data_IF_781329606366
#
_entry.id   IF_781329606366
#
_cell.length_a   1.000
_cell.length_b   1.000
_cell.length_c   1.000
_cell.angle_alpha   90.00
_cell.angle_beta   90.00
_cell.angle_gamma   90.00
#
_symmetry.space_group_name_H-M   'P 1'
#
loop_
_entity.id
_entity.type
_entity.pdbx_description
1 polymer ?
#
# COMPACT_ATOMS: atom_id res chain seq x y z
N UNK A 1 -0.73 28.10 -6.53
CA UNK A 1 -1.91 27.14 -6.61
C UNK A 1 -2.74 26.96 -8.40
N UNK A 2 -2.80 25.09 -8.14
CA UNK A 2 -2.90 24.66 -9.49
C UNK A 2 -4.02 25.16 -10.47
N UNK A 3 -4.03 25.75 -11.60
CA UNK A 3 -5.11 25.56 -13.17
C UNK A 3 -5.85 24.88 -13.01
N UNK A 4 -5.40 23.05 -12.48
CA UNK A 4 -6.70 22.57 -12.97
C UNK A 4 -7.96 22.06 -12.00
N UNK A 5 -7.94 23.51 -10.66
CA UNK A 5 -9.25 23.56 -9.74
C UNK A 5 -10.16 23.89 -10.25
N UNK A 6 -10.13 25.17 -11.70
CA UNK A 6 -11.07 25.83 -12.71
C UNK A 6 -12.56 25.31 -13.27
N UNK A 7 -12.08 23.90 -13.27
CA UNK A 7 -12.59 22.52 -14.26
C UNK A 7 -13.81 21.53 -13.75
N UNK A 8 -13.32 21.97 -11.81
CA UNK A 8 -14.02 21.09 -10.61
C UNK A 8 -15.39 21.34 -10.76
N UNK A 9 -16.49 20.11 -11.61
CA UNK A 9 -17.76 20.33 -11.50
C UNK A 9 -18.05 19.46 -9.98
N UNK A 10 -19.05 20.24 -8.87
CA UNK A 10 -18.49 19.05 -7.13
C UNK A 10 -19.94 18.06 -8.10
N UNK A 11 -20.84 18.04 -8.62
CA UNK A 11 -21.84 16.88 -9.03
C UNK A 11 -21.40 15.64 -10.00
N UNK A 12 -20.81 15.87 -10.84
CA UNK A 12 -19.95 14.73 -11.51
C UNK A 12 -19.16 13.77 -10.92
N UNK A 13 -19.74 13.04 -10.56
CA UNK A 13 -18.60 11.74 -10.53
C UNK A 13 -17.50 11.33 -11.14
N UNK A 14 -16.37 11.77 -10.54
CA UNK A 14 -14.71 11.36 -11.21
C UNK A 14 -15.14 9.97 -11.69
N UNK A 15 -15.49 9.73 -12.49
CA UNK A 15 -15.69 8.53 -13.63
C UNK A 15 -14.47 7.54 -13.93
N UNK A 16 -12.90 8.01 -13.39
CA UNK A 16 -11.87 7.82 -13.61
C UNK A 16 -11.95 7.17 -11.88
N UNK A 17 -12.30 7.94 -10.95
CA UNK A 17 -11.93 7.40 -9.24
C UNK A 17 -13.51 6.10 -9.29
N UNK A 18 -14.52 5.87 -9.95
CA UNK A 18 -15.87 5.51 -9.83
C UNK A 18 -14.90 3.85 -10.74
N UNK A 19 -14.57 4.23 -11.56
CA UNK A 19 -14.10 2.93 -12.46
C UNK A 19 -13.09 1.88 -11.49
N UNK A 20 -11.55 3.07 -11.05
CA UNK A 20 -10.77 2.63 -10.04
C UNK A 20 -11.49 1.81 -8.95
N UNK A 21 -12.68 2.73 -8.33
CA UNK A 21 -12.78 1.94 -6.97
C UNK A 21 -13.78 0.62 -7.25
N UNK A 22 -14.64 0.24 -8.62
CA UNK A 22 -15.39 -1.00 -9.57
C UNK A 22 -13.87 -1.80 -9.12
N UNK A 23 -13.27 -1.09 -9.93
CA UNK A 23 -11.72 -2.15 -9.89
C UNK A 23 -11.20 -2.83 -8.50
N UNK A 24 -11.29 -1.93 -7.50
CA UNK A 24 -10.81 -2.36 -5.89
C UNK A 24 -11.99 -3.21 -5.24
N UNK A 25 -12.76 -2.80 -5.74
CA UNK A 25 -13.97 -3.90 -4.75
C UNK A 25 -14.07 -5.17 -5.73
N UNK A 26 -13.74 -5.35 -6.43
CA UNK A 26 -13.67 -6.81 -7.99
C UNK A 26 -12.44 -7.30 -7.32
N UNK A 27 -11.19 -6.67 -7.05
CA UNK A 27 -10.13 -6.98 -6.66
C UNK A 27 -9.77 -7.57 -4.57
N UNK A 28 -10.75 -7.25 -3.83
CA UNK A 28 -10.92 -7.29 -2.60
C UNK A 28 -11.61 -8.71 -2.26
N UNK A 29 -13.12 -8.66 -3.50
CA UNK A 29 -13.84 -9.97 -3.69
C UNK A 29 -13.24 -11.47 -3.91
N UNK A 30 -11.65 -11.01 -4.85
CA UNK A 30 -11.04 -12.28 -6.11
C UNK A 30 -10.38 -12.51 -5.28
N UNK A 31 -9.27 -11.57 -4.42
CA UNK A 31 -8.19 -11.67 -4.15
C UNK A 31 -8.01 -10.87 -2.49
N UNK A 32 -8.30 -11.59 -1.08
CA UNK A 32 -8.05 -10.38 -0.13
C UNK A 32 -6.68 -9.77 -0.10
N UNK A 33 -5.32 -11.51 -0.42
CA UNK A 33 -3.86 -10.64 -0.61
C UNK A 33 -3.71 -9.71 -1.36
N UNK A 34 -4.36 -9.82 -2.80
CA UNK A 34 -3.93 -8.69 -3.56
C UNK A 34 -4.57 -7.12 -2.99
N UNK A 35 -5.71 -7.41 -2.72
CA UNK A 35 -6.70 -6.33 -1.58
C UNK A 35 -5.38 -5.75 -1.30
N UNK A 36 -4.99 -6.33 0.38
CA UNK A 36 -3.88 -5.97 1.20
C UNK A 36 -2.65 -4.94 0.33
N UNK A 37 -2.11 -6.05 -0.33
CA UNK A 37 -0.99 -6.04 -1.03
C UNK A 37 -1.00 -4.53 -1.55
N UNK A 38 -2.27 -3.69 -2.23
CA UNK A 38 -2.56 -3.14 -3.39
C UNK A 38 -2.28 -1.62 -2.52
N UNK A 39 -3.51 -1.70 -1.14
CA UNK A 39 -3.30 -0.47 -0.01
C UNK A 39 -2.26 -0.56 1.15
N UNK A 40 -1.02 -1.55 0.68
CA UNK A 40 -0.13 -1.44 1.77
C UNK A 40 0.72 -0.39 0.80
N UNK A 41 0.95 -0.85 -0.77
CA UNK A 41 2.20 -0.26 -1.30
C UNK A 41 1.65 1.09 -1.91
N UNK A 42 0.08 1.50 -1.69
CA UNK A 42 -0.53 2.92 -2.21
C UNK A 42 0.55 4.14 -1.31
N UNK A 43 1.16 3.57 -0.32
CA UNK A 43 1.77 4.40 0.48
C UNK A 43 3.62 4.62 0.69
N UNK A 44 3.74 3.65 -0.44
CA UNK A 44 5.20 3.15 -0.81
C UNK A 44 5.11 4.11 -1.89
N UNK A 45 7.09 4.07 -2.46
CA UNK A 45 7.46 5.06 -3.68
C UNK A 45 6.68 4.19 -4.76
N UNK A 46 6.03 4.97 -5.74
CA UNK A 46 5.55 4.32 -7.04
C UNK A 46 6.29 3.69 -7.73
N UNK A 47 7.46 3.95 -8.11
CA UNK A 47 8.73 3.72 -8.74
C UNK A 47 9.18 2.07 -7.75
N UNK A 48 10.18 1.25 -8.52
CA UNK A 48 10.98 0.37 -8.02
C UNK A 48 10.28 -0.50 -6.94
N UNK A 49 9.24 -0.37 -6.52
CA UNK A 49 8.75 -1.19 -5.20
C UNK A 49 9.57 -2.90 -5.71
N UNK A 50 10.35 -3.17 -4.68
CA UNK A 50 10.93 -4.44 -4.84
C UNK A 50 10.14 -5.85 -4.26
N UNK A 51 10.96 -6.63 -4.90
CA UNK A 51 9.89 -7.92 -4.54
C UNK A 51 9.61 -8.55 -2.83
N UNK A 52 10.75 -8.14 -2.01
CA UNK A 52 10.25 -8.64 -0.22
C UNK A 52 9.86 -7.46 -0.02
N UNK A 53 9.51 -6.52 -0.22
CA UNK A 53 8.14 -5.15 0.33
C UNK A 53 7.10 -5.78 -0.56
N UNK A 54 6.64 -6.09 -1.25
CA UNK A 54 5.15 -7.07 -1.85
C UNK A 54 5.27 -8.23 -0.60
N UNK A 55 6.17 -8.91 -0.94
CA UNK A 55 6.10 -10.43 0.09
C UNK A 55 5.81 -10.20 1.52
N UNK A 56 6.54 -9.02 2.05
CA UNK A 56 6.37 -8.38 3.26
C UNK A 56 4.52 -7.90 3.67
N UNK A 57 4.52 -7.08 2.50
CA UNK A 57 2.66 -6.59 2.76
C UNK A 57 1.63 -8.12 2.52
N UNK A 58 2.07 -9.02 1.91
CA UNK A 58 1.49 -10.08 1.98
C UNK A 58 1.30 -11.42 2.90
N UNK A 59 2.41 -10.81 4.12
CA UNK A 59 2.30 -11.58 5.31
C UNK A 59 1.67 -10.82 6.57
N UNK A 60 1.82 -9.45 6.21
CA UNK A 60 1.27 -8.63 7.32
C UNK A 60 -0.68 -8.61 7.73
N UNK A 61 -0.55 -9.83 8.58
CA UNK A 61 -2.39 -9.92 8.91
C UNK A 61 -3.18 -8.97 9.20
N UNK A 62 -4.53 -8.77 8.60
CA UNK A 62 -5.66 -8.06 9.53
C UNK A 62 -6.58 -8.56 10.48
N UNK A 63 -5.95 -8.68 12.01
CA UNK A 63 -6.71 -8.98 12.83
C UNK A 63 -7.15 -10.59 12.79
N UNK A 64 -6.21 -11.56 12.64
CA UNK A 64 -6.21 -13.17 12.83
C UNK A 64 -4.73 -13.54 13.22
N UNK A 65 -5.05 -13.71 14.83
CA UNK A 65 -3.50 -13.99 15.70
C UNK A 65 -3.48 -15.89 15.46
N UNK A 66 -4.61 -16.33 14.35
CA UNK A 66 -4.60 -17.73 14.63
C UNK A 66 -4.38 -18.43 13.62
N UNK A 67 -4.01 -17.31 12.27
CA UNK A 67 -3.13 -17.96 11.30
C UNK A 67 -2.05 -18.16 11.06
N UNK A 68 -1.19 -18.81 12.10
CA UNK A 68 0.24 -19.06 11.72
C UNK A 68 0.96 -19.51 10.15
N UNK A 69 -0.03 -19.56 9.32
CA UNK A 69 0.34 -20.46 7.94
C UNK A 69 1.05 -18.76 7.27
N UNK A 70 2.51 -18.76 6.87
CA UNK A 70 3.14 -17.53 6.53
C UNK A 70 2.08 -17.84 4.84
N UNK A 71 1.85 -16.85 3.80
CA UNK A 71 1.98 -17.04 2.43
C UNK A 71 3.30 -17.77 1.92
N UNK A 72 2.58 -18.44 1.12
CA UNK A 72 3.76 -19.22 0.51
C UNK A 72 4.09 -18.29 -0.94
N UNK A 73 5.50 -18.45 -1.44
CA UNK A 73 6.12 -17.46 -2.31
C UNK A 73 4.92 -17.83 -3.68
N UNK A 74 4.66 -18.94 -4.10
CA UNK A 74 3.37 -18.76 -5.19
C UNK A 74 2.25 -18.06 -4.75
N UNK A 75 2.02 -18.28 -3.56
CA UNK A 75 0.33 -17.00 -3.29
C UNK A 75 0.63 -15.66 -3.50
N UNK A 76 2.16 -15.17 -3.12
CA UNK A 76 2.41 -13.89 -3.34
C UNK A 76 2.18 -13.89 -5.27
N UNK A 77 2.89 -14.74 -6.01
CA UNK A 77 2.64 -14.30 -7.37
C UNK A 77 1.46 -14.53 -7.93
N UNK A 78 0.85 -15.57 -7.38
CA UNK A 78 -1.16 -15.19 -7.68
C UNK A 78 -1.36 -13.84 -7.72
N UNK A 79 -1.24 -13.23 -6.38
CA UNK A 79 -1.68 -12.34 -5.53
C UNK A 79 -1.31 -10.87 -6.46
N UNK A 80 0.30 -11.61 -6.89
CA UNK A 80 1.26 -9.81 -7.80
C UNK A 80 0.17 -9.80 -9.18
N UNK A 81 0.22 -11.39 -9.96
CA UNK A 81 -1.00 -11.36 -11.16
C UNK A 81 -1.93 -10.81 -11.35
N UNK A 82 -2.43 -10.96 -10.17
CA UNK A 82 -3.99 -10.35 -10.23
C UNK A 82 -4.13 -8.94 -10.25
N UNK A 83 -3.16 -8.42 -9.97
CA UNK A 83 -2.95 -6.57 -9.70
C UNK A 83 -2.50 -6.75 -11.20
N UNK A 84 -1.54 -7.22 -11.69
CA UNK A 84 -1.32 -7.11 -13.45
C UNK A 84 -2.25 -7.29 -14.02
N UNK A 85 -3.18 -8.27 -13.98
CA UNK A 85 -4.40 -8.28 -15.42
C UNK A 85 -5.48 -6.81 -14.50
N UNK A 86 -5.38 -6.31 -13.54
CA UNK A 86 -6.05 -5.02 -13.35
C UNK A 86 -5.42 -3.67 -13.64
N UNK A 87 -4.35 -3.66 -14.30
CA UNK A 87 -3.21 -2.86 -14.44
C UNK A 87 -2.95 -2.01 -13.43
N UNK A 88 -3.15 -2.80 -11.89
CA UNK A 88 -2.76 -1.79 -11.17
C UNK A 88 -1.08 -1.92 -10.49
N UNK A 89 -0.36 -2.87 -10.95
CA UNK A 89 0.81 -2.63 -10.86
C UNK A 89 1.79 -3.46 -11.82
N UNK A 90 2.88 -3.36 -12.21
CA UNK A 90 3.46 -3.44 -13.69
C UNK A 90 4.69 -3.99 -13.22
N UNK A 91 4.91 -5.46 -13.95
CA UNK A 91 6.63 -5.80 -13.54
C UNK A 91 7.89 -5.01 -13.99
N UNK A 92 8.84 -4.74 -13.84
CA UNK A 92 9.59 -4.44 -14.37
C UNK A 92 11.31 -4.95 -14.07
N UNK A 93 11.48 -5.51 -15.40
CA UNK A 93 12.82 -6.39 -15.17
C UNK A 93 14.14 -5.99 -15.25
N UNK A 94 14.97 -5.67 -14.04
CA UNK A 94 15.85 -5.16 -13.87
C UNK A 94 17.34 -5.75 -15.05
N UNK A 95 18.29 -5.57 -14.82
CA UNK A 95 19.55 -6.16 -15.98
C UNK A 95 19.91 -7.12 -15.12
N UNK A 96 20.12 -6.81 -14.01
CA UNK A 96 20.68 -7.90 -12.57
C UNK A 96 19.98 -9.44 -12.77
N UNK A 97 18.33 -9.20 -13.33
CA UNK A 97 17.62 -10.33 -12.88
C UNK A 97 16.28 -10.16 -12.04
N UNK A 98 16.68 -8.84 -11.65
CA UNK A 98 16.42 -8.88 -9.95
C UNK A 98 14.16 -8.60 -10.91
N UNK A 99 13.65 -7.82 -10.33
CA UNK A 99 12.10 -7.95 -10.13
C UNK A 99 12.05 -6.38 -9.62
N UNK A 100 11.71 -5.62 -10.05
CA UNK A 100 10.51 -4.59 -9.35
C UNK A 100 9.38 -4.42 -9.90
N UNK A 101 8.30 -3.45 -9.00
CA UNK A 101 7.14 -2.98 -9.61
C UNK A 101 6.99 -1.21 -10.06
N UNK A 102 5.73 -1.21 -10.09
CA UNK A 102 5.48 -0.02 -10.32
C UNK A 102 3.82 0.27 -10.15
N UNK A 103 3.68 1.13 -9.72
CA UNK A 103 2.25 1.40 -9.79
C UNK A 103 2.08 2.96 -10.13
N UNK A 104 1.14 3.02 -10.99
CA UNK A 104 1.02 4.96 -11.70
C UNK A 104 0.35 5.39 -10.29
N UNK A 105 1.08 6.80 -10.19
CA UNK A 105 0.49 7.55 -9.37
C UNK A 105 -0.74 8.26 -8.69
N UNK A 106 -1.77 8.00 -10.12
CA UNK A 106 -3.00 8.29 -10.46
C UNK A 106 -3.65 6.89 -9.53
N UNK A 107 -3.24 5.69 -9.62
CA UNK A 107 -3.75 4.64 -8.78
C UNK A 107 -2.95 4.59 -7.26
N UNK A 108 -1.90 5.00 -7.46
CA UNK A 108 -1.63 5.62 -5.45
C UNK A 108 -2.81 6.51 -5.19
N UNK A 109 -3.16 7.41 -6.09
CA UNK A 109 -4.35 8.10 -5.27
C UNK A 109 -5.57 8.05 -5.25
N UNK A 110 -5.94 6.90 -6.01
CA UNK A 110 -7.24 6.53 -6.22
C UNK A 110 -7.49 5.78 -4.97
N UNK A 111 -6.59 4.90 -4.47
CA UNK A 111 -6.53 3.92 -3.54
C UNK A 111 -6.81 4.12 -2.36
N UNK A 112 -5.84 5.08 -2.03
CA UNK A 112 -5.79 6.49 -1.10
C UNK A 112 -6.83 7.23 -0.50
N UNK A 113 -7.45 7.57 -1.93
CA UNK A 113 -8.51 8.89 -1.68
C UNK A 113 -9.95 7.40 -1.53
N UNK A 114 -10.13 6.53 -1.97
CA UNK A 114 -11.32 5.77 -1.60
C UNK A 114 -11.08 5.43 -0.33
N UNK A 115 -9.97 4.90 0.76
CA UNK A 115 -10.49 4.53 2.28
C UNK A 115 -10.35 6.20 2.85
N UNK A 116 -10.28 7.36 2.72
CA UNK A 116 -10.64 8.39 2.96
C UNK A 116 -11.95 8.81 2.89
N UNK A 117 -12.75 8.70 1.84
CA UNK A 117 -13.78 8.97 1.50
C UNK A 117 -14.87 7.82 2.20
N UNK A 118 -14.29 6.56 2.18
CA UNK A 118 -15.11 5.31 2.73
C UNK A 118 -14.87 5.74 4.63
N UNK A 119 -14.49 6.57 5.16
CA UNK A 119 -14.40 6.64 6.69
C UNK A 119 -15.53 6.27 7.19
N UNK A 120 -15.59 6.25 8.83
CA UNK A 120 -16.55 5.59 9.50
C UNK A 120 -17.94 6.11 9.43
N UNK A 121 -18.78 5.97 8.30
CA UNK A 121 -20.42 6.39 7.85
C UNK A 121 -20.87 5.11 7.12
N UNK A 122 -20.41 3.93 7.00
CA UNK A 122 -21.35 2.98 5.98
C UNK A 122 -21.68 1.99 7.49
N UNK A 123 -21.93 2.34 8.61
CA UNK A 123 -22.03 1.55 9.55
C UNK A 123 -23.59 1.93 10.27
N UNK A 124 -23.78 2.75 10.01
CA UNK A 124 -25.39 3.68 10.59
C UNK A 124 -26.49 3.50 9.52
N UNK A 125 -26.78 2.42 9.02
CA UNK A 125 -28.16 1.75 8.47
C UNK A 125 -28.02 0.22 8.07
N UNK A 126 -28.59 -0.43 9.03
CA UNK A 126 -28.47 -1.65 8.72
C UNK A 126 -28.41 -2.66 9.64
N UNK A 127 -29.16 -2.22 11.04
CA UNK A 127 -29.42 -3.54 11.80
C UNK A 127 -30.03 -4.85 11.67
N UNK A 128 -29.58 -5.84 11.40
CA UNK A 128 -29.78 -7.20 11.18
C UNK A 128 -28.70 -8.16 10.47
N UNK A 129 -27.36 -8.61 10.80
CA UNK A 129 -26.91 -9.51 10.26
C UNK A 129 -25.76 -10.18 11.09
N UNK A 130 -25.77 -11.56 11.39
CA UNK A 130 -24.07 -11.80 12.51
C UNK A 130 -23.20 -10.83 12.24
N UNK A 131 -22.02 -11.25 13.56
CA UNK A 131 -20.82 -11.01 13.62
C UNK A 131 -20.08 -11.35 12.17
N UNK A 132 -19.66 -10.02 11.78
CA UNK A 132 -18.96 -10.48 10.24
C UNK A 132 -17.24 -9.37 10.89
N UNK A 133 -16.87 -10.07 12.16
CA UNK A 133 -15.21 -9.48 12.04
C UNK A 133 -14.77 -8.68 10.75
N UNK A 134 -15.18 -7.63 10.61
CA UNK A 134 -14.87 -6.91 9.26
C UNK A 134 -14.81 -5.50 9.46
N UNK A 135 -13.80 -4.84 10.76
CA UNK A 135 -13.53 -3.26 10.67
C UNK A 135 -12.78 -3.14 9.37
N UNK A 136 -13.22 -2.13 8.77
CA UNK A 136 -12.75 -1.66 7.30
C UNK A 136 -11.52 -0.63 7.71
N UNK A 137 -10.30 -1.18 7.26
CA UNK A 137 -8.89 -1.14 7.82
C UNK A 137 -9.00 0.35 6.51
N UNK A 138 -8.63 1.60 7.93
CA UNK A 138 -9.05 2.70 7.16
C UNK A 138 -7.39 3.36 6.65
N UNK A 139 -6.98 4.68 6.22
CA UNK A 139 -5.76 5.32 5.68
C UNK A 139 -4.73 4.90 6.63
N UNK A 140 -5.02 5.19 7.91
CA UNK A 140 -4.19 4.84 9.13
C UNK A 140 -3.67 3.75 8.97
N UNK A 141 -4.43 2.87 9.32
CA UNK A 141 -3.39 1.34 9.28
C UNK A 141 -2.96 0.52 8.00
N UNK A 142 -3.34 0.78 7.22
CA UNK A 142 -2.60 0.87 5.79
C UNK A 142 -0.93 1.33 5.56
N UNK A 143 -1.18 2.93 5.92
CA UNK A 143 0.31 3.52 6.04
C UNK A 143 0.71 2.90 7.32
N UNK A 144 0.41 2.55 8.57
CA UNK A 144 1.26 2.12 9.54
C UNK A 144 1.72 0.72 9.31
N UNK A 145 1.20 -0.33 8.59
CA UNK A 145 1.65 -1.69 7.75
C UNK A 145 2.84 -1.03 7.15
N UNK A 146 2.59 0.09 6.08
CA UNK A 146 3.76 0.76 4.94
C UNK A 146 4.83 0.60 5.63
N UNK A 147 4.70 1.59 6.93
CA UNK A 147 6.11 1.95 7.69
C UNK A 147 6.89 0.88 8.44
N UNK A 148 5.81 -0.13 9.15
CA UNK A 148 6.59 -1.15 9.66
C UNK A 148 7.13 -1.83 8.62
N UNK A 149 6.80 -2.60 7.22
CA UNK A 149 7.56 -3.09 6.82
C UNK A 149 8.63 -2.50 6.26
N UNK A 150 9.00 -1.39 5.75
CA UNK A 150 9.51 -0.53 5.21
C UNK A 150 10.87 -0.03 6.65
N UNK A 151 10.33 -0.04 7.84
CA UNK A 151 11.34 0.00 8.76
C UNK A 151 12.03 -1.50 9.06
N UNK A 152 11.43 -2.44 8.83
CA UNK A 152 11.84 -3.69 9.32
C UNK A 152 13.04 -4.09 8.32
N UNK A 153 12.10 -4.03 7.06
CA UNK A 153 13.46 -4.25 5.53
C UNK A 153 14.63 -3.30 5.55
N UNK A 154 14.55 -1.86 5.81
CA UNK A 154 15.48 -0.37 5.77
C UNK A 154 16.76 -1.45 6.79
N UNK A 155 18.42 -1.17 6.08
CA UNK A 155 19.19 -1.34 6.77
C UNK A 155 19.59 -0.64 7.86
N UNK A 156 20.13 -1.38 8.84
CA UNK A 156 20.93 -0.89 10.33
C UNK A 156 22.48 -0.57 9.28
N UNK A 157 23.25 0.45 9.53
CA UNK A 157 24.40 1.19 8.67
C UNK A 157 25.29 0.11 9.59
N UNK A 158 25.46 -0.86 10.03
CA UNK A 158 26.58 -1.95 10.27
C UNK A 158 26.61 -3.08 8.93
N UNK A 159 27.56 -2.84 8.15
CA UNK A 159 28.19 -3.35 7.36
C UNK A 159 26.96 -4.28 5.82
N UNK A 160 26.57 -3.56 6.07
CA UNK A 160 25.50 -4.10 4.80
C UNK A 160 25.42 -3.42 3.46
N UNK A 161 25.19 -3.37 2.57
CA UNK A 161 25.71 -3.05 0.55
C UNK A 161 24.97 -2.24 0.56
N UNK A 162 25.90 -0.76 0.40
CA UNK A 162 24.78 0.14 0.28
C UNK A 162 23.96 0.20 -0.93
N UNK A 163 23.95 -0.40 -2.14
CA UNK A 163 22.45 -1.16 -3.17
C UNK A 163 21.77 -1.26 -1.79
N UNK A 164 21.12 -2.09 -1.12
CA UNK A 164 20.33 -2.57 -0.34
C UNK A 164 19.30 -1.13 0.43
N UNK A 165 20.74 0.21 0.96
CA UNK A 165 20.28 1.31 1.30
C UNK A 165 19.11 1.60 0.34
N UNK A 166 20.12 2.23 -0.84
CA UNK A 166 19.62 2.62 -2.16
C UNK A 166 18.34 1.87 -2.81
N UNK A 167 17.84 0.70 -2.84
CA UNK A 167 16.66 0.23 -2.99
C UNK A 167 15.37 0.50 -2.04
N UNK A 168 15.94 0.58 -0.88
CA UNK A 168 14.47 1.25 -0.10
C UNK A 168 14.51 2.85 0.57
N UNK A 169 15.84 3.63 -0.06
CA UNK A 169 15.49 5.13 0.85
C UNK A 169 14.18 5.79 0.12
N UNK A 170 14.14 5.53 -1.47
CA UNK A 170 12.97 6.20 -1.62
C UNK A 170 11.40 5.51 -0.88
N UNK A 171 11.53 4.73 -1.07
CA UNK A 171 10.28 3.99 -0.11
C UNK A 171 10.14 4.18 1.27
N UNK A 172 10.80 4.43 2.30
CA UNK A 172 11.48 4.74 3.51
C UNK A 172 11.13 6.27 3.79
N UNK A 173 11.66 7.44 2.74
CA UNK A 173 11.09 8.37 3.00
C UNK A 173 9.26 8.69 2.25
N UNK A 174 8.85 7.94 1.33
CA UNK A 174 7.87 8.38 0.85
C UNK A 174 6.57 8.01 2.34
N UNK A 175 6.92 6.46 3.00
CA UNK A 175 6.10 6.14 4.16
C UNK A 175 6.39 7.15 5.44
N UNK A 176 7.59 7.84 5.27
CA UNK A 176 7.64 8.82 6.24
C UNK A 176 6.25 10.07 6.06
N UNK A 177 6.27 10.49 4.78
CA UNK A 177 5.21 11.53 4.57
C UNK A 177 4.38 11.17 4.47
N UNK A 178 3.65 10.24 4.14
CA UNK A 178 1.89 9.61 4.42
C UNK A 178 1.83 9.16 5.71
N UNK A 179 2.49 8.60 7.09
CA UNK A 179 2.39 8.69 8.14
C UNK A 179 1.42 9.59 8.63
N UNK A 180 2.54 11.00 8.76
CA UNK A 180 2.09 12.24 9.07
C UNK A 180 0.47 12.56 8.39
N UNK A 181 0.78 12.27 7.01
CA UNK A 181 -0.69 12.82 6.48
C UNK A 181 -2.05 12.15 6.92
N UNK A 182 -1.68 10.42 7.00
CA UNK A 182 -2.91 9.46 7.49
C UNK A 182 -3.27 9.42 9.02
N UNK A 183 -2.55 9.86 9.37
CA UNK A 183 -2.44 9.75 11.21
C UNK A 183 -2.31 8.95 11.83
N UNK A 184 -1.48 7.75 10.90
CA UNK A 184 -0.86 6.94 11.22
C UNK A 184 0.42 7.29 12.60
N UNK A 185 -0.69 7.13 13.79
CA UNK A 185 0.81 7.51 14.94
C UNK A 185 1.91 6.71 15.66
N UNK A 186 2.25 5.95 14.13
CA UNK A 186 3.42 5.09 14.81
C UNK A 186 4.94 6.86 14.48
N UNK A 187 5.81 6.50 15.50
CA UNK A 187 6.44 6.92 15.24
C UNK A 187 7.97 6.71 14.56
N UNK A 188 8.08 7.19 13.08
CA UNK A 188 8.67 7.61 11.87
C UNK A 188 9.78 7.97 12.06
N UNK A 189 10.35 8.28 13.57
CA UNK A 189 11.84 8.91 13.55
C UNK A 189 13.00 8.13 13.14
N UNK A 190 12.56 6.96 14.24
CA UNK A 190 13.65 5.99 14.07
C UNK A 190 14.55 5.75 12.61
N UNK A 191 13.34 5.34 11.87
CA UNK A 191 13.69 5.55 10.15
C UNK A 191 14.02 6.30 9.36
N UNK A 192 13.65 7.44 9.78
CA UNK A 192 13.98 8.87 9.31
C UNK A 192 15.27 9.09 9.29
N UNK A 193 15.74 9.25 10.85
CA UNK A 193 16.93 8.58 11.43
C UNK A 193 17.80 8.05 10.74
N UNK A 194 17.85 6.63 10.22
CA UNK A 194 18.33 6.20 9.71
C UNK A 194 18.62 6.02 8.74
N UNK A 195 17.68 6.55 7.61
CA UNK A 195 17.82 7.26 6.57
C UNK A 195 18.86 8.60 5.97
N UNK A 196 18.47 9.23 7.05
CA UNK A 196 19.69 10.49 7.07
C UNK A 196 20.91 10.27 7.20
N UNK A 197 21.35 8.94 8.40
CA UNK A 197 23.10 8.73 8.03
C UNK A 197 23.23 8.29 6.64
N UNK A 198 22.86 8.04 5.69
CA UNK A 198 22.81 7.37 4.16
C UNK A 198 22.74 8.44 3.31
N UNK A 199 22.48 9.96 3.38
CA UNK A 199 21.92 11.35 2.93
C UNK A 199 23.50 12.26 3.05
#
# INVERSE_FOLDING_TARGET
>A
MSDSDRHRRPEVSNSVLETWRISTERIRAESKMSYRILHVIAYVDSQDIPYDLIAAASRRSIVDEDSTRQATDFEVQQAIMRLEEFSFLSLRRKEDGGRSYEMHKLVQEAIRYGLRVRGPMETAVGETAGRESGAEMGEAYYSSIAVQIVDDLFPVSEGKPWARCEQHMAHAIRVGEWAEVSGAGLDTSGLLSRVSGFL
#
